data_IF_532934566791
#
_entry.id   IF_532934566791
#
_cell.length_a   1.000
_cell.length_b   1.000
_cell.length_c   1.000
_cell.angle_alpha   90.00
_cell.angle_beta   90.00
_cell.angle_gamma   90.00
#
_symmetry.space_group_name_H-M   'P 1'
#
loop_
_entity.id
_entity.type
_entity.pdbx_description
1 polymer ?
#
# COMPACT_ATOMS: atom_id res chain seq x y z
N UNK A 1 -8.98 10.56 -18.93
CA UNK A 1 -8.59 9.49 -18.17
C UNK A 1 -8.29 9.73 -16.84
N UNK A 2 -9.18 8.57 -16.34
CA UNK A 2 -9.08 8.43 -14.72
C UNK A 2 -7.90 8.62 -14.56
N UNK A 3 -7.37 9.13 -12.71
CA UNK A 3 -6.27 9.22 -12.35
C UNK A 3 -6.44 8.12 -11.60
N UNK A 4 -5.39 7.14 -11.35
CA UNK A 4 -5.31 5.95 -10.03
C UNK A 4 -5.35 6.74 -8.65
N UNK A 5 -5.53 6.06 -8.05
CA UNK A 5 -5.76 6.22 -6.91
C UNK A 5 -4.44 5.62 -5.73
N UNK A 6 -3.85 5.96 -5.14
CA UNK A 6 -3.15 5.13 -3.81
C UNK A 6 -3.13 5.70 -2.80
N UNK A 7 -3.68 4.73 -1.89
CA UNK A 7 -3.93 4.81 -0.07
C UNK A 7 -2.48 4.73 0.47
N UNK A 8 -1.48 5.59 1.09
CA UNK A 8 -0.47 5.04 1.99
C UNK A 8 -0.96 5.10 3.37
N UNK A 9 -0.84 3.63 3.78
CA UNK A 9 -1.27 3.27 5.24
C UNK A 9 0.23 2.92 5.98
N UNK A 10 0.21 4.09 6.94
CA UNK A 10 1.76 3.91 8.15
C UNK A 10 1.52 5.38 8.93
N UNK A 11 1.66 4.27 9.88
CA UNK A 11 1.28 5.53 11.70
C UNK A 11 2.79 6.79 11.66
N UNK A 12 3.46 6.58 10.75
CA UNK A 12 5.20 7.13 10.81
C UNK A 12 4.47 8.18 9.75
N UNK A 13 4.71 9.63 10.41
CA UNK A 13 4.13 11.03 10.00
C UNK A 13 4.72 11.26 8.58
N UNK A 14 6.43 10.97 8.53
CA UNK A 14 7.28 11.16 7.92
C UNK A 14 7.27 10.86 6.58
N UNK A 15 7.12 9.21 6.84
CA UNK A 15 6.79 8.00 5.69
C UNK A 15 5.58 8.48 4.60
N UNK A 16 4.91 8.96 5.65
CA UNK A 16 3.56 9.20 4.86
C UNK A 16 3.40 10.56 4.00
N UNK A 17 4.05 11.13 4.54
CA UNK A 17 3.98 12.92 3.92
C UNK A 17 5.25 12.60 2.54
N UNK A 18 6.12 11.38 2.37
CA UNK A 18 7.04 11.02 1.74
C UNK A 18 6.43 10.75 0.78
N UNK A 19 6.00 9.62 1.03
CA UNK A 19 5.23 8.44 0.30
C UNK A 19 4.00 9.45 -0.58
N UNK A 20 3.03 10.28 -0.01
CA UNK A 20 2.25 10.91 -0.54
C UNK A 20 2.83 12.37 -1.87
N UNK A 21 3.77 12.77 -0.74
CA UNK A 21 4.88 13.60 -2.23
C UNK A 21 4.76 12.93 -3.96
N UNK A 22 6.08 11.77 -2.70
CA UNK A 22 6.17 10.85 -3.83
C UNK A 22 5.27 10.74 -5.35
N UNK A 23 3.75 9.87 -4.99
CA UNK A 23 3.13 9.76 -5.53
C UNK A 23 1.77 10.58 -6.27
N UNK A 24 2.19 11.73 -5.55
CA UNK A 24 1.36 12.81 -6.01
C UNK A 24 1.95 13.33 -7.26
N UNK A 25 3.36 13.46 -7.44
CA UNK A 25 4.23 14.24 -8.22
C UNK A 25 4.28 13.14 -9.82
N UNK A 26 3.89 11.25 -9.34
CA UNK A 26 3.82 10.59 -10.68
C UNK A 26 2.96 10.59 -10.99
N UNK A 27 1.44 11.51 -10.60
CA UNK A 27 0.33 11.95 -10.90
C UNK A 27 -0.64 10.93 -10.51
N UNK A 28 -0.65 10.52 -9.51
CA UNK A 28 -1.76 9.27 -8.58
C UNK A 28 -2.59 10.76 -7.94
N UNK A 29 -4.00 10.16 -8.24
CA UNK A 29 -4.81 10.76 -6.58
C UNK A 29 -4.19 10.01 -5.14
N UNK A 30 -3.70 10.76 -4.18
CA UNK A 30 -3.21 10.16 -2.99
C UNK A 30 -4.04 10.43 -1.69
N UNK A 31 -4.29 9.24 -0.80
CA UNK A 31 -4.64 9.28 0.26
C UNK A 31 -4.00 9.07 1.35
N UNK A 32 -4.08 8.80 2.41
CA UNK A 32 -3.03 8.92 4.07
C UNK A 32 -4.22 8.31 5.12
N UNK A 33 -3.45 7.24 5.72
CA UNK A 33 -4.51 6.68 7.11
C UNK A 33 -3.31 6.41 8.41
N UNK A 34 -3.40 6.97 9.35
CA UNK A 34 -2.61 6.38 10.24
C UNK A 34 -2.65 5.13 10.87
N UNK A 35 -3.77 4.49 10.64
CA UNK A 35 -4.03 3.13 11.22
C UNK A 35 -5.22 2.58 10.59
N UNK A 36 -5.60 1.24 10.64
CA UNK A 36 -6.17 0.57 10.07
C UNK A 36 -7.64 0.66 10.11
N UNK A 37 -8.13 1.63 10.81
CA UNK A 37 -9.79 1.95 10.72
C UNK A 37 -10.20 3.25 10.12
N UNK A 38 -8.75 4.14 9.62
CA UNK A 38 -8.75 5.14 9.06
C UNK A 38 -8.72 4.72 7.26
N UNK A 39 -7.39 3.57 7.41
CA UNK A 39 -7.75 3.26 5.73
C UNK A 39 -8.62 1.97 5.32
N UNK A 40 -9.47 1.19 6.49
CA UNK A 40 -10.61 0.79 5.72
C UNK A 40 -11.69 1.40 5.54
N UNK A 41 -12.42 2.55 6.04
CA UNK A 41 -12.95 3.84 6.10
C UNK A 41 -12.81 4.86 3.89
N UNK A 42 -11.36 4.66 4.06
CA UNK A 42 -10.66 5.10 3.19
C UNK A 42 -11.04 4.19 1.89
N UNK A 43 -10.61 2.55 1.89
CA UNK A 43 -10.97 1.74 0.71
C UNK A 43 -12.53 1.64 0.78
N UNK A 44 -13.55 1.97 1.76
CA UNK A 44 -14.83 1.50 1.23
C UNK A 44 -15.36 2.80 0.19
N UNK A 45 -15.28 3.72 0.98
CA UNK A 45 -15.59 5.47 0.58
C UNK A 45 -14.48 5.81 -0.73
N UNK A 46 -13.68 5.15 -0.84
CA UNK A 46 -12.64 6.15 -2.46
C UNK A 46 -12.31 4.90 -3.10
N UNK A 47 -12.16 3.69 -2.72
CA UNK A 47 -11.95 2.23 -3.35
C UNK A 47 -10.68 2.64 -4.28
N UNK A 48 -9.53 2.30 -3.53
CA UNK A 48 -8.15 3.16 -4.38
C UNK A 48 -7.47 1.64 -5.09
N UNK A 49 -6.87 2.28 -6.07
CA UNK A 49 -6.35 1.22 -7.42
C UNK A 49 -5.14 0.65 -6.34
N UNK A 50 -4.72 1.12 -5.23
CA UNK A 50 -3.32 0.23 -4.64
C UNK A 50 -3.07 0.76 -3.33
N UNK A 51 -2.89 -0.12 -2.34
CA UNK A 51 -2.97 0.53 -0.96
C UNK A 51 -1.28 0.34 -0.91
N UNK A 52 -0.54 0.34 -0.48
CA UNK A 52 0.79 0.58 0.27
C UNK A 52 0.59 0.48 1.71
N UNK A 53 1.14 -0.80 2.39
CA UNK A 53 0.42 -1.37 3.92
C UNK A 53 1.36 -1.59 4.78
N UNK A 54 1.40 -0.90 5.15
CA UNK A 54 2.72 -0.65 6.54
C UNK A 54 2.00 -1.66 7.85
N UNK A 55 2.24 -3.00 7.49
CA UNK A 55 2.16 -4.12 8.36
C UNK A 55 2.55 -4.38 9.56
N UNK A 56 2.70 -3.16 10.29
CA UNK A 56 2.89 -2.92 11.63
C UNK A 56 2.68 -1.84 12.18
N UNK A 57 1.19 -1.75 11.88
CA UNK A 57 0.59 -0.62 12.88
C UNK A 57 0.04 -0.53 14.38
N UNK A 58 -0.02 0.19 15.16
CA UNK A 58 -0.68 0.05 16.45
C UNK A 58 -2.13 -0.40 16.08
N UNK A 59 -2.94 -1.25 17.18
CA UNK A 59 -4.30 -1.19 17.26
C UNK A 59 -5.12 -2.49 16.02
N UNK A 60 -4.20 -2.80 14.87
CA UNK A 60 -4.93 -3.55 13.91
C UNK A 60 -3.71 -4.33 13.50
N UNK A 61 -3.53 -5.98 12.96
CA UNK A 61 -2.77 -6.03 12.59
C UNK A 61 -2.75 -6.17 10.86
N UNK A 62 -1.53 -6.00 10.54
CA UNK A 62 -1.63 -5.49 9.30
C UNK A 62 -2.11 -6.97 7.91
N UNK A 63 -2.10 -8.11 8.73
CA UNK A 63 -2.63 -9.31 7.75
C UNK A 63 -4.32 -9.01 8.10
N UNK A 64 -4.63 -8.39 9.21
CA UNK A 64 -6.33 -8.63 9.04
C UNK A 64 -6.60 -7.50 7.90
N UNK A 65 -5.67 -6.26 8.19
CA UNK A 65 -6.44 -5.08 7.24
C UNK A 65 -6.34 -5.39 5.70
N UNK A 66 -5.10 -6.38 5.43
CA UNK A 66 -4.99 -7.16 4.25
C UNK A 66 -6.42 -8.05 3.97
N UNK A 67 -7.23 -8.66 4.64
CA UNK A 67 -8.04 -9.31 4.55
C UNK A 67 -9.16 -8.69 4.38
N UNK A 68 -9.30 -7.46 5.19
CA UNK A 68 -10.56 -6.62 4.80
C UNK A 68 -10.38 -5.64 3.49
N UNK A 69 -9.63 -5.17 3.04
CA UNK A 69 -9.51 -4.68 2.12
C UNK A 69 -9.57 -5.88 0.88
N UNK A 70 -9.88 -7.34 0.59
CA UNK A 70 -9.74 -7.80 0.37
C UNK A 70 -10.92 -8.22 -0.17
N UNK A 71 -11.65 -8.36 0.82
CA UNK A 71 -12.86 -8.51 1.08
C UNK A 71 -13.84 -7.57 0.33
N UNK A 72 -13.41 -5.72 1.01
CA UNK A 72 -14.19 -5.02 0.53
C UNK A 72 -14.05 -5.09 -1.05
N UNK A 73 -12.95 -4.86 -1.96
CA UNK A 73 -12.61 -5.26 -3.10
C UNK A 73 -11.44 -5.95 -3.63
N UNK A 74 -11.34 -7.22 -4.01
CA UNK A 74 -10.43 -8.17 -4.40
C UNK A 74 -9.43 -7.74 -5.19
N UNK A 75 -10.29 -6.62 -5.98
CA UNK A 75 -9.13 -5.81 -7.56
C UNK A 75 -8.52 -4.98 -6.57
N UNK A 76 -8.39 -4.29 -5.53
CA UNK A 76 -7.19 -3.50 -4.88
C UNK A 76 -6.41 -4.65 -4.79
N UNK A 77 -4.76 -3.84 -5.56
CA UNK A 77 -3.51 -4.22 -5.45
C UNK A 77 -2.79 -3.73 -3.97
N UNK A 78 -2.56 -4.61 -3.48
CA UNK A 78 -1.70 -4.55 -1.95
C UNK A 78 -0.13 -4.98 -2.24
N UNK A 79 0.59 -3.57 -1.68
CA UNK A 79 2.26 -3.78 -1.60
C UNK A 79 2.48 -3.04 0.03
N UNK A 80 3.26 -4.26 0.52
CA UNK A 80 3.18 -4.11 1.71
C UNK A 80 4.64 -3.63 2.49
N UNK A 81 4.77 -2.95 3.89
CA UNK A 81 6.12 -2.38 4.15
C UNK A 81 6.02 -3.42 5.35
N UNK A 82 7.16 -3.88 5.21
CA UNK A 82 7.33 -4.24 6.81
C UNK A 82 9.07 -4.32 7.65
N UNK A 83 9.12 -4.70 8.28
CA UNK A 83 10.39 -4.91 9.22
C UNK A 83 11.50 -5.82 8.78
N UNK A 84 12.53 -5.64 9.21
CA UNK A 84 13.74 -6.93 9.03
C UNK A 84 13.14 -8.03 9.31
N UNK A 85 13.08 -9.54 9.00
CA UNK A 85 12.63 -10.50 9.46
C UNK A 85 11.59 -10.99 9.69
N UNK A 86 10.47 -10.10 8.96
CA UNK A 86 9.29 -10.80 9.23
C UNK A 86 8.85 -11.61 8.05
N UNK A 87 9.69 -12.37 8.01
CA UNK A 87 9.25 -13.34 6.87
C UNK A 87 8.17 -14.28 6.75
N UNK A 88 7.66 -14.64 8.02
CA UNK A 88 6.24 -15.60 7.99
C UNK A 88 5.38 -14.60 7.65
N UNK A 89 5.34 -13.73 8.41
CA UNK A 89 4.45 -12.54 8.02
C UNK A 89 4.38 -12.66 6.18
N UNK A 90 5.14 -12.13 6.16
CA UNK A 90 5.58 -11.97 4.18
C UNK A 90 4.74 -13.13 3.47
N UNK A 91 5.22 -14.32 3.27
CA UNK A 91 4.41 -15.32 3.34
C UNK A 91 2.95 -15.21 3.55
N UNK A 92 2.61 -15.45 4.26
CA UNK A 92 1.05 -15.17 4.74
C UNK A 92 0.39 -13.78 4.01
N UNK A 93 0.71 -12.72 4.61
CA UNK A 93 0.69 -11.86 2.76
C UNK A 93 0.08 -11.99 1.82
N UNK A 94 1.22 -12.87 0.98
CA UNK A 94 1.63 -13.22 0.06
C UNK A 94 0.40 -14.09 -0.72
N UNK A 95 0.04 -15.24 0.09
CA UNK A 95 -1.18 -16.10 0.28
C UNK A 95 -2.56 -15.39 0.21
N UNK A 96 -2.01 -14.37 1.26
CA UNK A 96 -3.74 -13.56 1.35
C UNK A 96 -4.09 -12.32 -0.07
N UNK A 97 -2.90 -12.14 -1.16
CA UNK A 97 -3.08 -11.74 -1.84
C UNK A 97 -1.92 -10.23 -2.52
N UNK A 98 -1.22 -9.98 -1.08
CA UNK A 98 -0.42 -8.94 -1.58
C UNK A 98 0.64 -9.71 -2.75
N UNK A 99 0.57 -8.13 -3.47
CA UNK A 99 1.70 -8.27 -4.77
C UNK A 99 3.28 -8.47 -4.32
N UNK A 100 3.44 -7.76 -3.43
CA UNK A 100 4.79 -6.93 -3.12
C UNK A 100 5.49 -6.75 -1.90
N UNK A 101 6.83 -6.33 -1.41
CA UNK A 101 6.77 -6.30 -0.04
C UNK A 101 8.12 -5.39 -0.32
N UNK A 102 8.45 -4.34 0.42
CA UNK A 102 9.53 -3.77 0.81
C UNK A 102 10.13 -3.77 2.30
N UNK A 103 10.99 -3.73 2.41
CA UNK A 103 11.46 -3.63 3.54
C UNK A 103 11.91 -2.81 4.24
N UNK A 104 11.56 -1.79 5.52
CA UNK A 104 12.07 -0.04 5.89
C UNK A 104 13.60 -0.76 6.37
N UNK A 105 14.56 0.23 6.08
CA UNK A 105 14.69 1.09 4.87
C UNK A 105 14.47 0.73 3.52
N UNK A 106 13.48 1.11 2.92
CA UNK A 106 13.22 0.74 1.83
C UNK A 106 13.81 2.01 0.09
N UNK A 107 14.42 1.60 -1.13
CA UNK A 107 14.59 2.67 -1.74
C UNK A 107 13.36 3.31 -2.36
N UNK A 108 13.41 4.45 -2.53
CA UNK A 108 12.37 5.30 -3.03
C UNK A 108 12.60 5.05 -4.60
N UNK A 109 12.90 4.72 -5.15
CA UNK A 109 13.13 4.83 -6.59
C UNK A 109 12.30 3.76 -6.62
N UNK A 110 12.90 2.11 -6.33
CA UNK A 110 12.22 0.97 -6.25
C UNK A 110 10.59 0.72 -5.88
N UNK A 111 10.41 1.25 -5.16
CA UNK A 111 8.98 1.57 -4.99
C UNK A 111 8.22 2.31 -5.78
N UNK A 112 8.89 3.64 -6.18
CA UNK A 112 7.99 4.36 -7.22
C UNK A 112 7.65 3.17 -8.85
N UNK A 113 9.13 2.68 -9.15
CA UNK A 113 8.98 1.60 -10.10
C UNK A 113 8.04 0.77 -10.13
N UNK A 114 8.01 0.29 -8.40
CA UNK A 114 7.09 -1.13 -8.40
C UNK A 114 5.58 -0.90 -8.16
N UNK A 115 5.38 0.42 -8.40
CA UNK A 115 3.55 1.00 -8.12
C UNK A 115 3.40 1.65 -9.30
N UNK A 116 4.47 2.05 -10.28
CA UNK A 116 4.42 2.41 -11.69
C UNK A 116 3.63 1.06 -12.37
N UNK A 117 4.71 0.07 -12.05
CA UNK A 117 4.31 -1.52 -12.69
C UNK A 117 2.87 -2.02 -12.81
N UNK A 118 2.49 -1.52 -11.65
CA UNK A 118 1.33 -2.08 -11.14
C UNK A 118 0.05 -1.55 -11.59
N UNK A 119 0.27 -0.19 -11.61
CA UNK A 119 -0.46 0.87 -11.86
C UNK A 119 -0.64 1.23 -13.57
N UNK A 120 0.78 1.13 -14.33
CA UNK A 120 0.57 1.72 -15.43
C UNK A 120 0.48 0.69 -16.53
N UNK A 121 0.63 -0.67 -16.05
CA UNK A 121 0.43 -1.48 -16.77
C UNK A 121 2.42 -2.51 -17.41
N UNK A 122 3.03 -2.04 -16.51
CA UNK A 122 4.67 -2.47 -16.27
C UNK A 122 5.23 -1.73 -17.53
N UNK A 123 6.31 -2.11 -18.12
CA UNK A 123 7.06 -1.87 -19.18
C UNK A 123 6.41 -1.47 -20.16
N UNK A 124 6.86 -0.41 -20.82
CA UNK A 124 5.98 -0.21 -22.56
C UNK A 124 7.00 -0.13 -23.03
N UNK A 125 6.78 -1.14 -23.73
CA UNK A 125 8.12 -1.51 -24.46
C UNK A 125 8.08 -0.47 -25.42
#
# INVERSE_FOLDING_TARGET
>A
VEEKKVLIVDDQNGIRILLMEVFSSEGYKTFQAANGKMALEIVRSDSPDLVLLDMKIPGMDGLEILKHIKEVNPAIKVIMMTAYGELDMIKEATELGALRHFTKPFDIDEMRTAVNTELKGGAVL
#
